data_IF_499304662254
#
_entry.id   IF_499304662254
#
_cell.length_a   1.000
_cell.length_b   1.000
_cell.length_c   1.000
_cell.angle_alpha   90.00
_cell.angle_beta   90.00
_cell.angle_gamma   90.00
#
_symmetry.space_group_name_H-M   'P 1'
#
loop_
_entity.id
_entity.type
_entity.pdbx_description
1 polymer ?
#
# COMPACT_ATOMS: atom_id res chain seq x y z
N UNK A 1 -60.76 -3.96 21.90
CA UNK A 1 -59.87 -3.29 22.54
C UNK A 1 -58.54 -3.68 22.33
N UNK A 2 -58.34 -3.44 20.74
CA UNK A 2 -56.72 -4.01 20.66
C UNK A 2 -55.92 -3.25 20.07
N UNK A 3 -54.81 -3.46 21.26
CA UNK A 3 -53.56 -1.68 20.67
C UNK A 3 -52.86 -2.68 19.67
N UNK A 4 -53.32 -2.02 18.24
CA UNK A 4 -52.19 -2.03 16.86
C UNK A 4 -50.63 -1.19 17.79
N UNK A 5 -49.81 -1.79 18.15
CA UNK A 5 -48.23 -1.14 18.28
C UNK A 5 -47.94 -1.03 16.93
N UNK A 6 -46.95 -0.01 16.27
CA UNK A 6 -46.24 0.69 15.07
C UNK A 6 -45.05 -0.44 15.61
N UNK A 7 -44.89 -1.35 14.71
CA UNK A 7 -43.66 -1.74 14.28
C UNK A 7 -42.63 -0.94 13.69
N UNK A 8 -41.90 -0.29 14.31
CA UNK A 8 -40.76 0.38 13.62
C UNK A 8 -39.80 -0.26 13.27
N UNK A 9 -39.57 -0.22 12.03
CA UNK A 9 -38.72 -1.09 11.27
C UNK A 9 -37.51 -0.43 11.33
N UNK A 10 -36.40 -0.82 12.35
CA UNK A 10 -34.92 0.35 12.06
C UNK A 10 -34.57 -0.39 10.93
N UNK A 11 -34.69 0.65 9.82
CA UNK A 11 -34.04 -0.19 8.87
C UNK A 11 -32.19 0.45 9.20
N UNK A 12 -31.57 -0.46 9.53
CA UNK A 12 -30.03 0.05 9.42
C UNK A 12 -29.80 -0.22 7.98
N UNK A 13 -30.02 0.57 7.81
CA UNK A 13 -29.03 0.88 6.30
C UNK A 13 -27.41 0.97 6.68
N UNK A 14 -26.84 -0.32 6.78
CA UNK A 14 -25.82 -0.59 6.77
C UNK A 14 -24.55 0.63 5.43
N UNK A 15 -24.49 1.81 6.18
CA UNK A 15 -23.99 2.61 5.44
C UNK A 15 -22.58 2.10 4.55
N UNK A 16 -22.87 2.42 3.67
CA UNK A 16 -21.95 1.45 3.17
C UNK A 16 -20.48 2.98 2.84
N UNK A 17 -19.68 2.38 4.04
CA UNK A 17 -18.89 4.15 4.60
C UNK A 17 -17.41 3.86 3.26
N UNK A 18 -17.32 4.75 2.25
CA UNK A 18 -16.88 5.14 1.48
C UNK A 18 -15.22 5.39 2.43
N UNK A 19 -14.32 4.93 1.53
CA UNK A 19 -12.91 5.33 2.07
C UNK A 19 -12.49 6.59 2.73
N UNK A 20 -12.31 6.36 4.15
CA UNK A 20 -12.24 8.16 4.59
C UNK A 20 -10.52 8.46 4.97
N UNK A 21 -9.72 9.32 4.30
CA UNK A 21 -8.31 9.12 3.71
C UNK A 21 -7.94 10.37 5.89
N UNK A 22 -8.82 10.93 5.87
CA UNK A 22 -8.60 11.61 7.22
C UNK A 22 -8.49 10.79 8.60
N UNK A 23 -9.09 9.54 8.31
CA UNK A 23 -9.33 8.68 9.74
C UNK A 23 -8.32 7.53 9.99
N UNK A 24 -7.39 7.68 8.52
CA UNK A 24 -6.43 6.73 8.56
C UNK A 24 -4.96 7.27 8.68
N UNK A 25 -5.07 8.53 8.45
CA UNK A 25 -3.70 9.49 8.75
C UNK A 25 -2.87 8.94 9.32
N UNK A 26 -1.82 8.81 9.42
CA UNK A 26 -0.42 8.43 10.43
C UNK A 26 0.06 9.91 10.69
N UNK A 27 1.29 10.14 11.65
CA UNK A 27 2.19 11.14 11.66
C UNK A 27 2.60 11.56 10.11
N UNK A 28 2.75 12.88 10.10
CA UNK A 28 3.62 13.53 9.20
C UNK A 28 4.68 13.25 8.49
N UNK A 29 5.10 12.57 7.45
CA UNK A 29 6.22 12.33 7.06
C UNK A 29 7.65 13.18 7.93
N UNK A 30 8.47 12.22 8.43
CA UNK A 30 9.74 12.98 8.95
C UNK A 30 10.51 11.66 8.83
N UNK A 31 11.60 12.41 8.54
CA UNK A 31 13.33 11.97 8.70
C UNK A 31 13.58 10.16 8.74
N UNK A 32 13.48 9.87 7.93
CA UNK A 32 13.29 8.77 7.23
C UNK A 32 14.82 8.42 6.84
N UNK A 33 15.76 8.58 8.34
CA UNK A 33 17.29 8.43 7.64
C UNK A 33 17.83 7.09 8.06
N UNK A 34 16.94 5.82 7.94
CA UNK A 34 17.08 4.70 7.56
C UNK A 34 17.73 4.10 6.39
N UNK A 35 19.18 4.09 6.05
CA UNK A 35 19.37 3.06 4.76
C UNK A 35 19.62 1.73 5.78
N UNK A 36 18.77 1.06 4.69
CA UNK A 36 18.76 -0.40 4.95
C UNK A 36 20.15 -0.88 4.83
N UNK A 37 19.82 -1.63 6.00
CA UNK A 37 21.52 -3.07 6.27
C UNK A 37 21.05 -4.10 5.86
N UNK A 38 21.44 -5.01 5.35
CA UNK A 38 22.02 -4.40 3.68
C UNK A 38 21.29 -3.57 2.73
N UNK A 39 21.75 -2.80 1.94
CA UNK A 39 20.86 -2.17 0.92
C UNK A 39 20.17 -2.91 0.05
N UNK A 40 19.42 -2.48 -0.83
CA UNK A 40 18.22 -2.90 -2.10
C UNK A 40 19.17 -3.79 -3.31
N UNK A 41 19.63 -4.63 -3.06
CA UNK A 41 20.16 -5.48 -4.69
C UNK A 41 19.20 -4.61 -5.54
N UNK A 42 19.98 -3.59 -6.76
CA UNK A 42 18.89 -2.85 -7.57
C UNK A 42 19.03 -4.12 -8.62
N UNK A 43 19.57 -5.29 -8.66
CA UNK A 43 20.00 -6.24 -9.55
C UNK A 43 18.86 -7.08 -9.41
N UNK A 44 18.31 -7.96 -7.90
CA UNK A 44 17.70 -8.66 -8.11
C UNK A 44 15.87 -8.02 -7.93
N UNK A 45 16.04 -6.88 -6.93
CA UNK A 45 14.99 -5.83 -7.77
C UNK A 45 13.99 -5.76 -8.71
N UNK A 46 15.30 -5.58 -9.94
CA UNK A 46 14.51 -5.41 -10.81
C UNK A 46 14.79 -6.74 -11.68
N UNK A 47 14.79 -8.23 -11.46
CA UNK A 47 14.92 -8.97 -12.17
C UNK A 47 13.38 -9.73 -11.67
N UNK A 48 12.98 -9.34 -10.70
CA UNK A 48 10.81 -9.51 -10.37
C UNK A 48 10.65 -9.41 -11.20
N UNK A 49 9.10 -10.59 -11.85
CA UNK A 49 8.53 -9.96 -12.81
C UNK A 49 6.78 -9.71 -11.94
N UNK A 50 6.93 -10.37 -10.63
CA UNK A 50 5.77 -9.98 -9.74
C UNK A 50 6.69 -9.80 -8.69
N UNK A 51 5.82 -8.22 -8.12
CA UNK A 51 6.14 -8.13 -6.56
C UNK A 51 4.83 -8.01 -5.95
N UNK A 52 4.30 -9.12 -4.79
CA UNK A 52 3.17 -8.96 -3.96
C UNK A 52 3.46 -7.53 -3.01
N UNK A 53 2.43 -7.49 -2.73
CA UNK A 53 2.19 -6.22 -1.38
C UNK A 53 1.35 -6.83 -0.38
N UNK A 54 1.79 -8.16 0.47
CA UNK A 54 1.30 -8.36 1.45
C UNK A 54 1.04 -7.48 2.66
N UNK A 55 1.48 -6.64 2.75
CA UNK A 55 1.60 -6.23 4.01
C UNK A 55 1.92 -4.63 4.01
N UNK A 56 0.93 -3.88 4.71
CA UNK A 56 1.18 -2.01 4.42
C UNK A 56 0.30 -1.55 5.54
N UNK A 57 0.39 -0.13 5.57
CA UNK A 57 -0.60 0.81 6.54
C UNK A 57 -1.83 0.80 5.78
N UNK A 58 -3.24 1.32 6.18
CA UNK A 58 -4.17 1.52 5.44
C UNK A 58 -3.60 2.39 4.64
N UNK A 59 -3.26 3.83 4.66
CA UNK A 59 -2.81 4.98 4.22
C UNK A 59 -2.83 4.41 2.76
N UNK A 60 -0.93 3.72 2.81
CA UNK A 60 -1.16 3.19 1.19
C UNK A 60 -2.00 2.17 0.66
N UNK A 61 -2.77 1.64 1.33
CA UNK A 61 -3.93 0.42 0.42
C UNK A 61 -4.49 1.63 -0.16
N UNK A 62 -4.95 2.76 0.96
CA UNK A 62 -6.42 3.36 0.48
C UNK A 62 -5.75 4.15 -0.64
N UNK A 63 -4.46 5.16 -1.01
CA UNK A 63 -3.84 5.67 -1.78
C UNK A 63 -3.84 5.01 -2.67
N UNK A 64 -2.49 3.51 -2.75
CA UNK A 64 -3.20 2.72 -4.36
C UNK A 64 -4.51 2.18 -4.81
N UNK A 65 -5.44 2.23 -4.07
CA UNK A 65 -6.59 1.82 -4.03
C UNK A 65 -7.12 3.36 -5.24
N UNK A 66 -7.34 4.11 -4.44
CA UNK A 66 -7.70 5.61 -5.28
C UNK A 66 -7.26 5.89 -6.73
N UNK A 67 -5.52 5.75 -6.29
CA UNK A 67 -5.01 5.86 -7.83
C UNK A 67 -4.77 4.85 -8.87
N UNK A 68 -5.30 3.63 -8.35
CA UNK A 68 -5.96 2.66 -9.26
C UNK A 68 -7.07 2.44 -10.07
N UNK A 69 -8.36 2.68 -8.85
CA UNK A 69 -10.05 2.99 -9.55
C UNK A 69 -9.83 4.58 -9.94
N UNK A 70 -9.24 5.56 -9.49
CA UNK A 70 -9.14 6.98 -10.14
C UNK A 70 -10.71 7.57 -10.04
N UNK A 71 -11.14 7.30 -8.90
CA UNK A 71 -11.94 7.82 -7.82
C UNK A 71 -12.11 8.32 -6.75
N UNK A 72 -13.67 9.53 -6.56
CA UNK A 72 -12.71 9.96 -5.02
C UNK A 72 -12.95 8.98 -4.09
N UNK A 73 -11.62 8.78 -3.24
CA UNK A 73 -11.62 7.83 -1.99
C UNK A 73 -13.45 7.98 -1.07
N UNK A 74 -14.28 8.71 -1.33
CA UNK A 74 -15.64 8.23 -0.52
C UNK A 74 -16.44 7.70 -1.59
N UNK A 75 -16.49 7.38 -2.91
CA UNK A 75 -16.65 6.66 -3.43
C UNK A 75 -16.27 4.86 -3.56
N UNK A 76 -15.36 4.88 -3.50
CA UNK A 76 -14.68 3.26 -3.01
C UNK A 76 -15.48 2.65 -1.83
N UNK A 77 -15.79 1.58 -1.89
CA UNK A 77 -16.55 0.64 -0.97
C UNK A 77 -15.03 0.16 -0.46
N UNK A 78 -15.22 0.71 1.04
CA UNK A 78 -13.92 -0.13 2.24
C UNK A 78 -13.65 -1.82 2.41
N UNK A 79 -15.12 -2.54 1.98
CA UNK A 79 -15.05 -3.60 2.04
C UNK A 79 -14.24 -4.16 1.19
N UNK A 80 -14.26 -3.74 -0.53
CA UNK A 80 -14.05 -4.26 -1.82
C UNK A 80 -12.27 -4.33 -1.43
N UNK A 81 -11.73 -3.08 -0.99
CA UNK A 81 -9.83 -2.79 -0.99
C UNK A 81 -9.31 -4.42 -0.39
N UNK A 82 -9.63 -4.42 0.24
CA UNK A 82 -8.99 -5.75 1.01
C UNK A 82 -9.40 -7.06 0.54
N UNK A 83 -10.06 -7.40 -0.29
CA UNK A 83 -10.78 -8.28 -0.84
C UNK A 83 -10.63 -8.51 -2.37
N UNK A 84 -10.49 -7.83 -2.89
CA UNK A 84 -10.58 -7.77 -4.03
C UNK A 84 -8.85 -6.73 -4.60
N UNK A 85 -8.37 -6.25 -4.27
CA UNK A 85 -7.05 -5.17 -4.06
C UNK A 85 -5.93 -6.07 -4.94
N UNK A 86 -5.70 -7.75 -4.63
CA UNK A 86 -4.62 -8.09 -5.48
C UNK A 86 -3.78 -7.49 -6.52
N UNK A 87 -2.98 -6.18 -5.33
CA UNK A 87 -1.85 -5.46 -5.73
C UNK A 87 -0.96 -6.19 -5.71
N UNK A 88 0.10 -5.58 -6.95
CA UNK A 88 1.25 -6.26 -7.61
C UNK A 88 2.11 -5.05 -8.06
N UNK A 89 3.39 -5.32 -8.09
CA UNK A 89 4.41 -3.78 -8.80
C UNK A 89 5.41 -5.05 -9.71
N UNK A 90 5.87 -4.51 -10.63
CA UNK A 90 6.83 -4.79 -11.82
C UNK A 90 7.38 -3.56 -11.77
N UNK A 91 8.81 -3.64 -10.88
CA UNK A 91 9.86 -2.36 -11.39
C UNK A 91 10.82 -2.93 -12.97
N UNK A 92 10.89 -1.51 -13.48
CA UNK A 92 11.43 -1.83 -14.52
C UNK A 92 13.02 -1.33 -15.31
N UNK A 93 13.54 -1.97 -15.62
CA UNK A 93 15.19 -0.94 -15.48
C UNK A 93 15.05 0.60 -16.51
N UNK A 94 14.43 0.66 -17.49
CA UNK A 94 13.84 1.58 -18.19
C UNK A 94 13.52 3.11 -16.83
N UNK A 95 13.20 3.00 -15.43
CA UNK A 95 12.38 3.32 -14.40
C UNK A 95 11.31 3.87 -14.23
N UNK A 96 10.63 3.04 -15.18
CA UNK A 96 8.90 2.34 -15.11
C UNK A 96 8.86 1.44 -13.46
N UNK A 97 7.40 2.06 -13.06
CA UNK A 97 7.33 1.24 -12.19
C UNK A 97 5.67 0.84 -12.72
N UNK A 98 5.31 -0.21 -12.75
CA UNK A 98 3.99 -0.64 -13.16
C UNK A 98 3.31 -1.25 -11.25
N UNK A 99 2.22 -0.56 -11.07
CA UNK A 99 0.99 -1.56 -10.47
C UNK A 99 -0.09 -1.71 -11.48
N UNK A 100 -0.36 -3.04 -10.64
CA UNK A 100 -1.61 -4.05 -11.17
C UNK A 100 -2.68 -4.15 -9.67
N UNK A 101 -3.82 -4.05 -10.02
CA UNK A 101 -5.08 -4.45 -8.77
C UNK A 101 -6.30 -4.52 -9.36
N UNK A 102 -6.92 -4.45 -8.33
CA UNK A 102 -8.67 -4.47 -8.77
C UNK A 102 -9.05 -4.87 -9.74
N UNK A 103 -9.07 -6.18 -10.29
CA UNK A 103 -9.67 -6.80 -11.31
C UNK A 103 -8.64 -6.20 -12.65
N UNK A 104 -7.56 -6.08 -12.47
CA UNK A 104 -6.57 -6.41 -13.31
C UNK A 104 -5.94 -4.65 -13.91
N UNK A 105 -6.63 -3.85 -13.52
CA UNK A 105 -6.50 -2.30 -13.60
C UNK A 105 -5.53 -2.04 -13.48
N UNK A 106 -4.37 -1.13 -14.24
CA UNK A 106 -2.80 -0.73 -14.04
C UNK A 106 -2.87 0.38 -13.98
N UNK A 107 -1.99 1.08 -13.43
CA UNK A 107 -0.84 2.01 -13.54
C UNK A 107 0.71 2.43 -14.01
N UNK A 108 1.13 3.07 -14.36
CA UNK A 108 2.05 2.89 -14.55
C UNK A 108 3.11 4.67 -13.86
N UNK A 109 4.45 4.78 -13.40
CA UNK A 109 4.93 5.31 -12.67
C UNK A 109 5.90 5.83 -13.25
N UNK A 110 6.75 7.24 -13.52
CA UNK A 110 7.80 7.25 -13.83
C UNK A 110 8.72 7.65 -12.04
N UNK A 111 9.62 6.45 -12.03
CA UNK A 111 10.93 6.94 -11.06
C UNK A 111 12.25 7.38 -10.94
N UNK A 112 12.53 8.18 -10.11
CA UNK A 112 13.94 9.20 -9.98
C UNK A 112 14.69 8.74 -8.87
N UNK A 113 16.21 7.85 -9.12
CA UNK A 113 16.35 7.57 -8.14
C UNK A 113 17.28 8.73 -7.58
N UNK A 114 17.68 8.77 -5.93
CA UNK A 114 18.54 9.50 -5.74
C UNK A 114 19.70 9.14 -5.58
N UNK A 115 21.03 8.74 -6.34
CA UNK A 115 22.46 8.09 -6.53
C UNK A 115 22.04 6.75 -7.71
N UNK A 116 23.14 5.85 -6.87
CA UNK A 116 23.13 4.84 -7.57
C UNK A 116 22.33 3.22 -7.09
N UNK A 117 21.60 3.68 -6.11
CA UNK A 117 20.82 2.22 -5.55
C UNK A 117 19.32 2.67 -5.73
N UNK A 118 18.49 1.77 -5.58
CA UNK A 118 17.16 1.87 -5.44
C UNK A 118 16.25 2.18 -3.88
N UNK A 119 17.53 2.42 -3.04
CA UNK A 119 17.02 2.88 -1.62
C UNK A 119 16.09 4.02 -1.62
N UNK A 120 16.72 4.60 -2.52
CA UNK A 120 15.71 6.24 -2.27
C UNK A 120 15.34 6.46 -4.04
N UNK A 121 14.00 6.44 -3.86
CA UNK A 121 13.47 6.77 -5.22
C UNK A 121 12.35 7.71 -5.24
N UNK A 122 12.42 8.78 -6.09
CA UNK A 122 10.82 9.46 -6.43
C UNK A 122 9.99 8.74 -7.33
N UNK A 123 9.06 8.86 -7.53
CA UNK A 123 7.75 8.22 -7.87
C UNK A 123 6.47 9.35 -8.27
N UNK A 124 6.44 9.47 -9.74
CA UNK A 124 4.84 9.81 -10.19
C UNK A 124 4.03 9.36 -11.37
N UNK A 125 2.68 9.21 -10.83
CA UNK A 125 2.07 8.59 -11.85
C UNK A 125 2.53 9.47 -13.92
N UNK A 126 2.67 7.72 -14.51
CA UNK A 126 2.81 9.09 -16.24
C UNK A 126 1.43 9.83 -16.56
N UNK A 127 0.17 9.20 -16.32
CA UNK A 127 -0.96 9.66 -16.80
C UNK A 127 -2.38 9.62 -15.75
N UNK A 128 -2.88 10.93 -15.79
CA UNK A 128 -3.86 11.30 -15.08
C UNK A 128 -3.61 11.95 -13.71
N UNK A 129 -4.72 11.84 -12.94
CA UNK A 129 -4.69 12.52 -11.51
C UNK A 129 -3.41 11.58 -10.64
N UNK A 130 -2.62 12.45 -10.01
CA UNK A 130 -1.50 11.14 -9.16
C UNK A 130 -1.95 11.40 -7.26
N UNK A 131 -3.27 10.89 -7.26
CA UNK A 131 -3.37 10.61 -5.82
C UNK A 131 -2.04 9.91 -4.97
N UNK A 132 -1.61 8.70 -5.67
CA UNK A 132 -0.48 8.11 -5.15
C UNK A 132 1.02 8.69 -5.91
N UNK A 133 1.75 9.57 -4.84
CA UNK A 133 3.04 9.50 -5.59
C UNK A 133 3.76 10.48 -4.11
N UNK A 134 5.47 10.14 -4.51
CA UNK A 134 5.83 10.58 -3.54
C UNK A 134 7.62 10.46 -3.35
N UNK A 135 8.41 10.02 -2.30
CA UNK A 135 9.30 9.69 -1.97
C UNK A 135 9.27 7.97 -1.19
N UNK A 136 9.90 7.28 -2.12
CA UNK A 136 10.15 6.07 -1.10
C UNK A 136 11.78 6.17 -0.93
N UNK A 137 11.49 5.19 0.44
CA UNK A 137 12.72 4.66 1.17
C UNK A 137 12.29 3.29 1.18
N UNK A 138 13.20 2.70 0.80
CA UNK A 138 13.41 1.14 1.27
C UNK A 138 14.38 1.21 2.43
N UNK A 139 13.89 0.06 3.73
CA UNK A 139 14.59 0.30 4.55
C UNK A 139 14.86 -0.74 5.88
N UNK A 140 14.43 -1.56 5.32
CA UNK A 140 14.58 -3.03 5.99
C UNK A 140 14.52 -3.96 4.36
N UNK A 141 15.30 -4.99 4.36
CA UNK A 141 15.14 -5.76 3.40
C UNK A 141 16.21 -7.24 3.51
N UNK A 142 15.56 -8.39 3.17
CA UNK A 142 16.64 -9.86 3.07
C UNK A 142 17.38 -10.06 1.80
N UNK A 143 16.94 -8.57 0.88
CA UNK A 143 17.30 -9.39 -0.59
C UNK A 143 16.87 -10.58 -1.07
N UNK A 144 15.83 -11.37 -0.76
CA UNK A 144 15.77 -12.99 -1.09
C UNK A 144 14.40 -12.43 -1.13
N UNK A 145 13.89 -11.89 0.04
CA UNK A 145 12.25 -12.56 -0.35
C UNK A 145 11.64 -11.03 0.22
N UNK A 146 11.63 -10.34 0.67
CA UNK A 146 11.42 -9.10 0.92
C UNK A 146 12.05 -7.59 0.76
N UNK A 147 10.94 -6.53 0.59
CA UNK A 147 11.89 -5.41 0.62
C UNK A 147 10.73 -4.59 1.45
N UNK A 148 10.65 -3.99 2.84
CA UNK A 148 10.53 -2.77 3.14
C UNK A 148 10.26 -1.20 2.76
N UNK A 149 9.20 -0.96 2.33
CA UNK A 149 9.64 0.50 1.68
C UNK A 149 8.73 1.32 2.86
N UNK A 150 9.08 2.85 2.92
CA UNK A 150 8.34 3.96 3.73
C UNK A 150 8.11 4.46 2.63
N UNK A 151 7.52 5.83 2.49
CA UNK A 151 6.79 6.54 1.66
C UNK A 151 6.46 7.88 1.79
N UNK A 152 7.26 8.94 1.79
CA UNK A 152 6.32 10.40 2.09
C UNK A 152 5.71 10.71 0.52
N UNK A 153 4.56 10.64 0.77
CA UNK A 153 3.84 11.14 -0.15
C UNK A 153 3.68 12.78 -0.12
N UNK A 154 3.48 12.79 -1.65
CA UNK A 154 3.60 14.66 -1.88
C UNK A 154 2.42 15.62 -1.24
N UNK A 155 1.70 15.23 -0.63
CA UNK A 155 1.09 15.96 0.51
C UNK A 155 1.54 15.84 2.24
N UNK A 156 2.66 15.38 1.92
CA UNK A 156 2.96 15.08 3.64
C UNK A 156 3.06 13.67 3.99
N UNK A 157 1.70 13.34 4.51
CA UNK A 157 1.32 11.79 4.71
C UNK A 157 2.28 10.70 4.81
N UNK A 158 2.32 10.38 5.62
CA UNK A 158 3.23 8.71 5.99
C UNK A 158 2.72 7.44 5.15
N UNK A 159 3.32 6.48 4.56
CA UNK A 159 2.58 5.34 4.11
C UNK A 159 3.87 4.38 4.08
N UNK A 160 3.69 3.16 4.15
CA UNK A 160 4.36 1.92 4.13
C UNK A 160 3.78 0.94 3.45
N UNK A 161 4.69 -0.10 2.52
CA UNK A 161 4.43 -1.08 2.44
C UNK A 161 5.30 -2.22 2.20
N UNK A 162 5.10 -3.28 2.35
CA UNK A 162 5.81 -4.35 1.71
C UNK A 162 6.19 -5.32 0.54
N UNK A 163 7.06 -5.10 -0.39
CA UNK A 163 7.51 -5.71 -1.66
C UNK A 163 7.87 -7.23 -1.22
N UNK A 164 7.20 -8.32 -1.67
CA UNK A 164 7.44 -9.72 -1.75
C UNK A 164 7.46 -10.35 -2.87
N UNK A 165 8.06 -11.69 -2.88
CA UNK A 165 8.33 -12.45 -3.76
C UNK A 165 6.62 -13.52 -3.84
N UNK A 166 6.41 -13.68 -2.96
CA UNK A 166 5.16 -14.60 -2.44
C UNK A 166 3.59 -13.55 -1.86
N UNK A 167 2.69 -13.81 -2.43
CA UNK A 167 1.20 -13.14 -1.51
C UNK A 167 1.21 -13.25 -0.12
N UNK A 168 2.11 -14.11 0.46
CA UNK A 168 1.85 -14.43 2.26
C UNK A 168 3.55 -14.47 2.44
N UNK A 169 3.39 -13.58 3.88
CA UNK A 169 4.74 -13.51 4.53
C UNK A 169 4.61 -15.11 5.58
N UNK A 170 5.76 -15.27 5.60
CA UNK A 170 6.25 -16.41 7.24
C UNK A 170 6.13 -15.65 8.53
N UNK A 171 5.57 -16.20 9.38
CA UNK A 171 4.87 -15.36 10.46
C UNK A 171 6.28 -14.90 11.36
N UNK A 172 7.56 -15.42 11.30
CA UNK A 172 8.62 -14.47 12.28
C UNK A 172 9.02 -13.42 10.73
N UNK A 173 9.10 -13.45 9.62
CA UNK A 173 9.27 -12.55 9.04
C UNK A 173 8.05 -11.20 9.27
N UNK A 174 7.22 -11.63 9.10
CA UNK A 174 6.22 -10.69 9.83
C UNK A 174 5.98 -9.84 10.51
N UNK A 175 6.94 -10.54 11.60
CA UNK A 175 6.90 -10.18 13.36
C UNK A 175 7.71 -9.32 13.43
N UNK A 176 9.37 -9.32 12.41
CA UNK A 176 9.99 -9.18 12.12
C UNK A 176 9.55 -7.25 11.45
N UNK A 177 9.03 -7.53 10.14
CA UNK A 177 8.67 -6.50 10.12
C UNK A 177 7.55 -5.52 10.52
N UNK A 178 6.92 -5.60 11.27
CA UNK A 178 5.91 -4.55 12.20
C UNK A 178 6.74 -4.25 13.54
N UNK A 179 7.81 -5.02 14.02
CA UNK A 179 8.20 -4.56 14.65
C UNK A 179 9.35 -3.11 14.08
N UNK A 180 9.73 -3.34 12.88
CA UNK A 180 10.39 -2.52 12.53
C UNK A 180 9.42 -1.35 11.97
N UNK A 181 8.33 -1.53 11.55
CA UNK A 181 7.64 -0.36 11.13
C UNK A 181 6.93 0.13 12.33
N UNK A 182 6.64 -0.43 13.67
CA UNK A 182 6.69 0.63 14.41
C UNK A 182 8.10 1.22 15.08
N UNK A 183 9.06 0.85 14.87
CA UNK A 183 10.40 1.34 15.36
C UNK A 183 10.25 2.57 14.33
N UNK A 184 10.27 3.01 13.37
CA UNK A 184 9.65 3.68 12.20
C UNK A 184 8.54 5.29 13.18
N UNK A 185 7.85 4.86 13.81
CA UNK A 185 6.60 5.52 14.78
C UNK A 185 5.11 5.20 13.61
N UNK A 186 5.39 4.16 13.18
CA UNK A 186 3.75 3.75 12.29
C UNK A 186 3.03 3.02 13.84
N UNK A 187 1.47 3.03 13.55
CA UNK A 187 0.97 3.06 14.97
C UNK A 187 0.22 1.33 14.14
N UNK A 188 0.12 0.54 15.15
CA UNK A 188 -0.60 -0.48 15.02
C UNK A 188 -1.59 -0.96 14.68
N UNK A 189 -2.68 0.08 15.14
CA UNK A 189 -3.74 0.32 14.65
C UNK A 189 -3.98 0.20 13.23
N UNK A 190 -3.35 0.94 12.35
CA UNK A 190 -2.83 0.91 10.68
C UNK A 190 -2.45 0.02 10.02
N UNK A 191 -1.97 -1.23 10.98
CA UNK A 191 -1.59 -2.33 10.19
C UNK A 191 -2.57 -3.13 9.21
N UNK A 192 -1.96 -3.49 7.68
CA UNK A 192 -3.31 -3.77 6.95
C UNK A 192 -2.51 -4.87 6.40
N UNK A 193 -3.23 -6.26 6.40
CA UNK A 193 -2.50 -7.58 5.70
C UNK A 193 -3.92 -7.60 4.35
N UNK A 194 -2.82 -8.06 3.15
CA UNK A 194 -4.33 -8.37 2.00
C UNK A 194 -4.05 -9.28 1.59
N UNK A 195 -4.73 -9.86 1.34
CA UNK A 195 -6.08 -11.31 1.27
C UNK A 195 -5.33 -11.48 -0.04
N UNK A 196 -4.80 -12.34 -0.60
CA UNK A 196 -4.54 -12.48 -2.01
C UNK A 196 -5.54 -14.32 -2.52
N UNK A 197 -6.28 -14.88 -1.53
CA UNK A 197 -7.15 -16.23 -1.47
C UNK A 197 -7.98 -16.03 -2.74
N UNK A 198 -8.36 -14.82 -3.06
CA UNK A 198 -9.67 -14.44 -4.18
C UNK A 198 -8.89 -13.79 -5.57
N UNK A 199 -7.80 -13.85 -5.39
CA UNK A 199 -7.12 -13.47 -6.52
C UNK A 199 -6.84 -14.59 -7.60
N UNK A 200 -7.08 -14.32 -8.92
CA UNK A 200 -6.80 -14.59 -10.10
C UNK A 200 -5.21 -14.72 -10.44
N UNK A 201 -4.58 -15.18 -9.58
CA UNK A 201 -3.22 -15.08 -9.88
C UNK A 201 -2.20 -16.05 -11.48
#
# INVERSE_FOLDING_TARGET
MWYSAPLALLCMSSAIQGLSLETVKEQPCFNISKNPTPLLDAKWALSLDTIYYPLMNTVDLYRAATDLLQMDPKEINTGSIYYDGCLTWQMFSNGTLMSKGYNGLTRAYKTKTEGDNLDIYTFEAEEGDAAYSGTVYTTLTDNKSYFFSAVCLNDGEMAWGVGSLTPTLPEETKKTILEHAESLGFKKEFFTELRYDKCNL
#
